data_IF_215280411407
#
_entry.id   IF_215280411407
#
_cell.length_a   1.000
_cell.length_b   1.000
_cell.length_c   1.000
_cell.angle_alpha   90.00
_cell.angle_beta   90.00
_cell.angle_gamma   90.00
#
_symmetry.space_group_name_H-M   'P 1'
#
loop_
_entity.id
_entity.type
_entity.pdbx_description
1 polymer ?
#
# COMPACT_ATOMS: atom_id res chain seq x y z
N UNK A 1 -26.67 27.56 -19.21
CA UNK A 1 -27.16 26.09 -18.44
C UNK A 1 -25.72 25.78 -18.72
N UNK A 2 -24.50 25.70 -16.71
CA UNK A 2 -23.67 25.35 -16.73
C UNK A 2 -23.51 23.61 -16.46
N UNK A 3 -22.94 23.41 -17.93
CA UNK A 3 -22.60 21.43 -17.60
C UNK A 3 -21.22 21.26 -16.93
N UNK A 4 -21.40 21.34 -15.54
CA UNK A 4 -20.10 21.24 -14.97
C UNK A 4 -19.87 19.38 -15.39
N UNK A 5 -18.38 19.25 -15.98
CA UNK A 5 -18.08 18.09 -16.32
C UNK A 5 -17.53 17.20 -15.35
N UNK A 6 -18.57 16.10 -14.58
CA UNK A 6 -18.56 14.84 -14.21
C UNK A 6 -16.88 14.44 -13.65
N UNK A 7 -16.03 14.88 -13.26
CA UNK A 7 -14.58 14.04 -13.76
C UNK A 7 -14.64 13.22 -12.50
N UNK A 8 -15.11 11.81 -12.62
CA UNK A 8 -15.33 10.40 -11.74
C UNK A 8 -14.28 10.18 -11.78
N UNK A 9 -13.31 11.12 -10.83
CA UNK A 9 -12.29 10.83 -9.79
C UNK A 9 -12.17 8.99 -9.57
N UNK A 10 -11.47 8.61 -10.29
CA UNK A 10 -11.12 7.13 -10.41
C UNK A 10 -9.99 7.41 -9.09
N UNK A 11 -10.73 6.41 -8.08
CA UNK A 11 -10.20 6.27 -6.54
C UNK A 11 -9.07 5.28 -6.70
N UNK A 12 -8.33 5.17 -5.88
CA UNK A 12 -6.85 4.39 -6.47
C UNK A 12 -7.81 2.71 -6.15
N UNK A 13 -8.80 2.96 -5.34
CA UNK A 13 -9.69 1.80 -4.66
C UNK A 13 -10.27 1.17 -5.72
N UNK A 14 -10.86 2.08 -6.72
CA UNK A 14 -11.74 1.95 -7.95
C UNK A 14 -11.03 1.24 -9.22
N UNK A 15 -9.46 1.54 -8.98
CA UNK A 15 -8.59 0.80 -9.63
C UNK A 15 -8.40 -0.42 -9.19
N UNK A 16 -9.04 -0.92 -8.07
CA UNK A 16 -8.58 -2.35 -7.46
C UNK A 16 -8.01 -2.32 -6.93
N UNK A 17 -7.06 -1.03 -6.16
CA UNK A 17 -6.09 -0.91 -5.35
C UNK A 17 -6.91 -0.77 -3.53
N UNK A 18 -6.52 -1.98 -3.25
CA UNK A 18 -6.78 -1.82 -1.04
C UNK A 18 -5.69 -1.23 -0.23
N UNK A 19 -5.01 -0.17 0.09
CA UNK A 19 -4.26 0.29 0.42
C UNK A 19 -3.93 -0.70 2.31
N UNK A 20 -5.30 -0.45 3.12
CA UNK A 20 -5.53 -1.31 4.28
C UNK A 20 -5.30 -2.47 3.81
N UNK A 21 -5.66 -3.45 3.28
CA UNK A 21 -5.25 -5.02 3.04
C UNK A 21 -3.90 -4.97 3.33
N UNK A 22 -3.30 -4.05 2.23
CA UNK A 22 -1.39 -3.79 1.80
C UNK A 22 -1.08 -3.48 3.39
N UNK A 23 -1.05 -2.80 3.83
CA UNK A 23 -0.58 -2.24 5.53
C UNK A 23 -1.01 -3.21 6.75
N UNK A 24 -2.24 -3.99 6.43
CA UNK A 24 -2.05 -5.16 7.21
C UNK A 24 -1.76 -6.68 6.71
N UNK A 25 -0.88 -6.50 5.25
CA UNK A 25 -0.27 -7.89 4.76
C UNK A 25 1.30 -7.44 5.39
N UNK A 26 1.76 -6.38 5.35
CA UNK A 26 2.99 -5.89 5.73
C UNK A 26 3.32 -6.17 7.34
N UNK A 27 2.36 -6.35 8.59
CA UNK A 27 2.48 -6.40 9.51
C UNK A 27 2.19 -7.78 10.25
N UNK A 28 1.36 -8.08 8.70
CA UNK A 28 1.88 -9.86 9.31
C UNK A 28 3.59 -10.41 8.70
N UNK A 29 3.89 -10.13 7.79
CA UNK A 29 4.44 -10.22 7.18
C UNK A 29 6.25 -10.18 7.89
N UNK A 30 5.97 -8.96 8.44
CA UNK A 30 7.22 -8.31 8.83
C UNK A 30 8.14 -9.47 10.05
N UNK A 31 7.70 -10.23 10.60
CA UNK A 31 8.43 -10.79 11.61
C UNK A 31 9.34 -12.42 10.36
N UNK A 32 8.66 -12.84 9.21
CA UNK A 32 9.07 -13.75 8.38
C UNK A 32 10.73 -12.59 7.38
N UNK A 33 10.34 -11.63 7.43
CA UNK A 33 11.11 -10.64 6.38
C UNK A 33 12.12 -10.24 7.59
N UNK A 34 12.01 -10.26 8.47
CA UNK A 34 12.99 -9.85 9.28
C UNK A 34 13.94 -11.08 9.85
N UNK A 35 13.82 -11.98 9.65
CA UNK A 35 14.19 -13.30 9.94
C UNK A 35 15.16 -13.73 8.72
N UNK A 36 14.89 -12.93 7.50
CA UNK A 36 16.03 -12.99 6.41
C UNK A 36 16.76 -12.05 6.32
N UNK A 37 16.84 -11.03 7.24
CA UNK A 37 17.58 -9.89 7.03
C UNK A 37 19.23 -9.71 6.93
N UNK A 38 20.00 -9.19 6.06
CA UNK A 38 21.27 -9.80 6.04
C UNK A 38 22.17 -8.12 6.85
N UNK A 39 23.42 -8.48 7.12
CA UNK A 39 24.58 -6.76 7.88
C UNK A 39 24.20 -5.70 6.64
N UNK A 40 23.75 -5.91 5.32
CA UNK A 40 24.29 -4.67 4.74
C UNK A 40 22.75 -3.51 4.53
N UNK A 41 21.18 -4.23 5.25
CA UNK A 41 19.84 -3.65 4.96
C UNK A 41 19.92 -2.80 6.08
N UNK A 42 19.50 -1.69 5.52
CA UNK A 42 19.37 -1.02 6.78
C UNK A 42 17.93 0.04 6.83
N UNK A 43 17.07 -0.56 7.80
CA UNK A 43 15.73 -0.53 8.28
C UNK A 43 14.80 -1.93 7.87
N UNK A 44 13.84 -1.94 7.84
CA UNK A 44 12.83 -2.79 7.66
C UNK A 44 12.17 -2.53 6.39
N UNK A 45 10.84 -3.52 6.44
CA UNK A 45 9.67 -3.35 5.66
C UNK A 45 8.46 -2.42 6.32
N UNK A 46 7.57 -1.44 5.79
CA UNK A 46 7.15 -0.46 6.65
C UNK A 46 7.19 0.16 7.29
N UNK A 47 7.53 1.66 6.79
CA UNK A 47 8.45 2.71 7.40
C UNK A 47 8.36 2.97 8.51
#
# INVERSE_FOLDING_TARGET
MTTSSDKTSLTYRDAGVDMEAGDALVEQIKPFAKRTMRPEVMGGIGG
#
